data_IF_502393412263
#
_entry.id   IF_502393412263
#
_cell.length_a   1.000
_cell.length_b   1.000
_cell.length_c   1.000
_cell.angle_alpha   90.00
_cell.angle_beta   90.00
_cell.angle_gamma   90.00
#
_symmetry.space_group_name_H-M   'P 1'
#
loop_
_entity.id
_entity.type
_entity.pdbx_description
1 polymer ?
#
# COMPACT_ATOMS: atom_id res chain seq x y z
N UNK A 1 10.00 -11.43 5.85
CA UNK A 1 8.73 -11.23 5.52
C UNK A 1 8.87 -10.24 3.94
N UNK A 2 8.14 -10.11 3.05
CA UNK A 2 8.25 -9.09 2.06
C UNK A 2 6.97 -7.94 2.13
N UNK A 3 7.32 -6.87 1.43
CA UNK A 3 6.26 -5.81 1.69
C UNK A 3 6.37 -5.18 -0.14
N UNK A 4 4.87 -4.63 0.06
CA UNK A 4 5.10 -3.65 -1.73
C UNK A 4 4.80 -2.39 -1.54
N UNK A 5 4.85 -1.79 -2.07
CA UNK A 5 4.38 -0.07 -1.67
C UNK A 5 3.73 0.16 -2.65
N UNK A 6 2.75 0.87 -2.47
CA UNK A 6 1.59 1.12 -3.25
C UNK A 6 1.53 2.52 -3.20
N UNK A 7 1.71 3.48 -4.13
CA UNK A 7 2.06 4.97 -4.70
C UNK A 7 0.31 5.41 -4.66
N UNK A 8 -0.57 4.49 -5.32
CA UNK A 8 -1.63 4.91 -5.54
C UNK A 8 -2.52 4.97 -4.59
N UNK A 9 -3.18 6.36 -4.16
CA UNK A 9 -4.40 6.29 -3.09
C UNK A 9 -5.85 5.53 -3.05
N UNK A 10 -6.16 6.14 -4.66
CA UNK A 10 -7.17 5.28 -4.89
C UNK A 10 -7.16 3.57 -4.62
N UNK A 11 -5.68 2.98 -5.29
CA UNK A 11 -5.77 1.76 -5.29
C UNK A 11 -5.40 1.26 -3.54
N UNK A 12 -4.91 1.99 -3.21
CA UNK A 12 -4.83 1.65 -1.38
C UNK A 12 -5.96 1.50 -0.72
N UNK A 13 -6.79 2.22 -0.66
CA UNK A 13 -8.19 2.58 -0.57
C UNK A 13 -9.08 1.35 -0.84
N UNK A 14 -8.68 0.32 -2.17
CA UNK A 14 -9.28 -0.28 -2.68
C UNK A 14 -8.87 -1.17 -2.19
N UNK A 15 -7.75 -1.97 -1.72
CA UNK A 15 -7.01 -2.88 -1.29
C UNK A 15 -7.87 -3.07 0.40
N UNK A 16 -7.67 -1.85 0.85
CA UNK A 16 -8.04 -2.07 2.13
C UNK A 16 -9.78 -2.33 2.31
N UNK A 17 -10.32 -2.06 1.56
CA UNK A 17 -12.07 -2.11 1.41
C UNK A 17 -12.17 -3.67 0.81
N UNK A 18 -11.20 -4.27 0.35
CA UNK A 18 -11.32 -5.61 1.08
C UNK A 18 -10.46 -6.97 1.73
N UNK A 19 -10.27 -5.74 2.69
CA UNK A 19 -10.24 -6.67 3.85
C UNK A 19 -8.47 -6.68 4.09
N UNK A 20 -7.74 -6.07 3.51
CA UNK A 20 -6.10 -5.78 3.86
C UNK A 20 -5.74 -4.30 4.24
N UNK A 21 -5.18 -4.66 5.27
CA UNK A 21 -4.84 -3.55 6.07
C UNK A 21 -3.43 -3.17 5.82
N UNK A 22 -2.88 -2.23 5.52
CA UNK A 22 -1.82 -1.96 5.26
C UNK A 22 -0.77 -1.68 7.01
N UNK A 23 0.63 -2.06 6.59
CA UNK A 23 1.23 -1.94 7.49
C UNK A 23 1.80 -0.41 8.23
N UNK A 24 2.22 0.31 7.23
CA UNK A 24 2.47 1.40 7.68
C UNK A 24 2.27 2.49 6.30
N UNK A 25 2.19 4.08 6.67
CA UNK A 25 2.57 5.21 5.65
C UNK A 25 3.88 5.41 5.45
N UNK A 26 4.50 5.38 4.71
CA UNK A 26 5.41 6.65 4.88
C UNK A 26 5.27 7.60 3.73
N UNK A 27 6.66 9.05 3.90
CA UNK A 27 6.47 9.81 2.96
C UNK A 27 7.17 9.28 2.19
N UNK A 28 6.64 9.63 0.45
CA UNK A 28 7.65 9.45 -0.69
C UNK A 28 9.05 10.53 -0.66
N UNK A 29 10.34 9.92 -0.62
CA UNK A 29 11.42 10.42 -0.36
C UNK A 29 11.32 11.35 -1.61
N UNK A 30 11.11 11.00 -2.60
CA UNK A 30 11.31 11.99 -4.30
C UNK A 30 10.21 13.10 -3.52
N UNK A 31 8.92 12.85 -3.57
CA UNK A 31 7.80 13.48 -3.79
C UNK A 31 7.97 13.74 -2.18
N UNK A 32 7.47 14.66 -1.28
CA UNK A 32 7.50 14.81 0.25
C UNK A 32 5.83 14.90 0.50
N UNK A 33 5.07 15.49 -0.78
CA UNK A 33 3.65 15.84 -0.75
C UNK A 33 3.48 14.44 -1.17
N UNK A 34 3.73 13.10 -1.32
CA UNK A 34 2.58 12.40 -1.51
C UNK A 34 3.39 10.96 -0.38
N UNK A 35 2.64 10.19 0.00
CA UNK A 35 2.75 9.33 0.33
C UNK A 35 2.87 7.84 0.00
N UNK A 36 3.61 6.79 0.72
CA UNK A 36 3.42 5.29 0.23
C UNK A 36 2.83 4.61 1.03
N UNK A 37 1.50 3.58 0.96
CA UNK A 37 1.44 2.51 1.87
C UNK A 37 1.97 1.27 1.99
N UNK A 38 2.10 0.83 2.79
CA UNK A 38 3.40 0.13 2.94
C UNK A 38 2.46 -1.26 3.34
N UNK A 39 1.93 -2.36 2.03
CA UNK A 39 1.32 -3.67 2.12
C UNK A 39 2.58 -4.65 2.56
N UNK A 40 1.89 -5.59 3.06
CA UNK A 40 2.54 -7.43 3.17
C UNK A 40 2.13 -7.85 1.91
N UNK A 41 3.04 -8.38 1.00
CA UNK A 41 2.67 -9.06 -0.33
C UNK A 41 2.48 -10.45 -0.17
N UNK A 42 0.85 -10.39 -0.26
CA UNK A 42 0.69 -11.70 -0.18
C UNK A 42 -0.28 -12.13 -0.94
N UNK A 43 -0.45 -13.49 -1.06
CA UNK A 43 -1.68 -13.81 -2.35
C UNK A 43 -2.58 -12.79 -2.64
N UNK A 44 -2.83 -12.76 -1.52
CA UNK A 44 -4.69 -11.69 -1.38
C UNK A 44 -4.73 -10.61 -1.97
N UNK A 45 -3.08 -10.04 -1.80
CA UNK A 45 -3.05 -9.02 -2.21
C UNK A 45 -2.80 -8.70 -3.56
N UNK A 46 -2.22 -9.99 -3.99
CA UNK A 46 -2.19 -9.65 -6.04
C UNK A 46 -3.77 -10.45 -6.42
N UNK A 47 -4.07 -10.16 -5.79
CA UNK A 47 -5.20 -10.97 -6.53
C UNK A 47 -5.95 -9.54 -7.07
N UNK A 48 -5.48 -8.43 -6.70
CA UNK A 48 -6.16 -7.11 -6.81
C UNK A 48 -5.11 -6.35 -7.91
#
# INVERSE_FOLDING_TARGET
MKTIRIYSRRLAEKITENGIDFIRVVPDVAHPKFVNWIFEDTPELRQE
#
